data_IF_278646056908
#
_entry.id   IF_278646056908
#
_cell.length_a   1.000
_cell.length_b   1.000
_cell.length_c   1.000
_cell.angle_alpha   90.00
_cell.angle_beta   90.00
_cell.angle_gamma   90.00
#
_symmetry.space_group_name_H-M   'P 1'
#
loop_
_entity.id
_entity.type
_entity.pdbx_description
1 polymer ?
#
# COMPACT_ATOMS: atom_id res chain seq x y z
N UNK A 1 -8.57 13.91 11.59
CA UNK A 1 -7.08 14.25 11.20
C UNK A 1 -7.35 15.46 11.23
N UNK A 2 -8.17 15.60 10.13
CA UNK A 2 -8.29 16.85 9.57
C UNK A 2 -8.92 18.31 10.18
N UNK A 3 -9.00 18.10 11.32
CA UNK A 3 -9.56 19.20 12.81
C UNK A 3 -8.27 19.24 13.99
N UNK A 4 -7.12 18.52 13.09
CA UNK A 4 -6.13 18.88 14.17
C UNK A 4 -5.74 17.55 15.27
N UNK A 5 -6.76 16.61 15.71
CA UNK A 5 -6.15 16.10 17.22
C UNK A 5 -6.64 14.67 16.95
N UNK A 6 -6.05 13.79 15.28
CA UNK A 6 -6.38 12.51 15.21
C UNK A 6 -4.71 12.04 14.94
N UNK A 7 -5.02 10.66 15.70
CA UNK A 7 -3.86 9.62 14.93
C UNK A 7 -4.24 8.98 13.97
N UNK A 8 -3.23 8.62 13.02
CA UNK A 8 -3.79 7.72 12.04
C UNK A 8 -2.44 6.31 11.64
N UNK A 9 -2.85 5.49 11.37
CA UNK A 9 -2.24 4.24 10.92
C UNK A 9 -1.75 4.67 9.07
N UNK A 10 -0.49 4.78 9.01
CA UNK A 10 -0.96 4.85 7.13
C UNK A 10 0.47 3.87 6.69
N UNK A 11 0.63 3.22 5.74
CA UNK A 11 1.88 3.06 5.03
C UNK A 11 3.27 4.15 4.87
N UNK A 12 4.48 3.71 5.22
CA UNK A 12 5.18 5.34 4.63
C UNK A 12 5.03 5.29 3.47
N UNK A 13 5.19 4.86 2.23
CA UNK A 13 4.93 4.64 1.00
C UNK A 13 3.69 5.88 0.73
N UNK A 14 2.48 5.59 1.48
CA UNK A 14 1.36 6.51 0.85
C UNK A 14 1.81 7.79 1.72
N UNK A 15 2.20 7.82 3.00
CA UNK A 15 2.61 9.06 3.37
C UNK A 15 3.62 10.28 2.38
N UNK A 16 4.84 9.30 2.19
CA UNK A 16 5.80 9.87 1.59
C UNK A 16 5.18 10.82 0.12
N UNK A 17 4.08 10.07 -0.59
CA UNK A 17 3.21 10.63 -1.96
C UNK A 17 2.02 11.42 -1.26
N UNK A 18 1.84 11.58 -0.18
CA UNK A 18 1.06 12.43 0.15
C UNK A 18 0.85 13.73 0.01
N UNK A 19 -0.30 14.70 -0.03
CA UNK A 19 -0.22 16.20 -0.43
C UNK A 19 -0.23 16.39 1.37
N UNK A 20 -0.13 15.75 2.03
CA UNK A 20 -0.13 15.90 3.75
C UNK A 20 0.97 15.67 4.55
N UNK A 21 2.43 14.89 3.78
CA UNK A 21 3.76 14.89 4.36
C UNK A 21 4.23 16.07 5.16
N UNK A 22 4.42 16.94 4.98
CA UNK A 22 4.48 18.42 5.63
C UNK A 22 3.62 18.95 6.76
N UNK A 23 2.89 17.96 7.11
CA UNK A 23 1.41 18.65 8.00
C UNK A 23 1.19 17.51 8.90
N UNK A 24 1.73 16.55 8.70
CA UNK A 24 1.81 15.52 10.07
C UNK A 24 2.80 15.14 11.23
N UNK A 25 3.05 14.95 12.00
CA UNK A 25 3.70 14.83 12.72
C UNK A 25 4.08 12.94 13.08
N UNK A 26 5.24 12.53 12.95
CA UNK A 26 5.39 11.17 12.94
C UNK A 26 5.70 10.65 14.41
N UNK A 27 5.27 9.87 14.96
CA UNK A 27 5.28 9.65 16.40
C UNK A 27 6.42 8.47 16.17
N UNK A 28 7.40 9.00 16.97
CA UNK A 28 8.58 7.45 17.36
C UNK A 28 7.69 6.69 18.82
N UNK A 29 8.76 5.78 18.92
CA UNK A 29 8.19 4.50 19.91
C UNK A 29 6.97 3.79 19.86
N UNK A 30 6.43 3.63 18.73
CA UNK A 30 5.17 3.08 18.46
C UNK A 30 5.78 1.29 18.69
N UNK A 31 4.29 1.10 18.84
CA UNK A 31 4.56 -0.79 18.77
C UNK A 31 4.83 -1.20 17.30
N UNK A 32 5.77 -2.44 16.58
CA UNK A 32 6.05 -2.92 16.15
C UNK A 32 4.82 -3.20 15.06
N UNK A 33 3.96 -3.28 13.99
CA UNK A 33 3.17 -3.18 13.09
C UNK A 33 3.63 -4.70 12.38
N UNK A 34 2.45 -5.47 12.18
CA UNK A 34 2.33 -6.30 11.16
C UNK A 34 2.36 -5.66 9.87
N UNK A 35 3.76 -6.94 8.83
CA UNK A 35 3.48 -6.21 7.67
C UNK A 35 2.48 -6.25 6.68
N UNK A 36 2.20 -4.60 6.36
CA UNK A 36 0.97 -4.52 5.22
C UNK A 36 1.24 -5.52 3.78
N UNK A 37 0.31 -7.01 3.89
CA UNK A 37 0.73 -7.56 2.81
C UNK A 37 -0.08 -6.90 1.05
N UNK A 38 0.25 -6.40 0.45
CA UNK A 38 -0.24 -5.92 -0.88
C UNK A 38 -0.17 -7.75 -1.51
N UNK A 39 -1.47 -7.37 -2.53
CA UNK A 39 -1.22 -8.90 -4.02
C UNK A 39 -2.23 -8.23 -4.71
N UNK A 40 -2.03 -8.94 -5.76
CA UNK A 40 -2.27 -8.71 -7.03
C UNK A 40 -3.35 -10.00 -7.58
N UNK A 41 -4.87 -9.45 -7.61
CA UNK A 41 -6.06 -10.79 -7.87
C UNK A 41 -6.33 -10.45 -9.04
N UNK A 42 -7.05 -11.68 -9.80
CA UNK A 42 -7.95 -11.57 -10.75
C UNK A 42 -8.98 -12.59 -11.09
N UNK A 43 -9.78 -12.86 -12.05
CA UNK A 43 -11.23 -13.81 -11.58
C UNK A 43 -9.95 -15.40 -12.57
N UNK A 44 -10.03 -16.00 -12.26
CA UNK A 44 -9.39 -17.42 -12.32
C UNK A 44 -9.39 -17.72 -14.17
N UNK A 45 -10.76 -17.08 -14.32
CA UNK A 45 -10.97 -17.43 -16.03
C UNK A 45 -10.46 -16.24 -16.66
N UNK A 46 -9.99 -14.90 -15.96
CA UNK A 46 -9.00 -13.65 -16.25
C UNK A 46 -7.44 -14.10 -17.09
N UNK A 47 -6.99 -15.27 -15.90
CA UNK A 47 -5.88 -15.93 -16.32
C UNK A 47 -5.32 -16.51 -17.82
N UNK A 48 -6.46 -16.48 -18.31
CA UNK A 48 -6.30 -17.26 -19.47
C UNK A 48 -6.25 -16.33 -20.72
N UNK A 49 -6.45 -14.75 -20.61
CA UNK A 49 -6.63 -13.31 -21.44
C UNK A 49 -4.95 -13.31 -21.08
N UNK A 50 -3.89 -13.42 -22.69
CA UNK A 50 -2.95 -13.40 -22.89
C UNK A 50 -2.05 -11.94 -22.10
N UNK A 51 -3.24 -10.92 -22.01
CA UNK A 51 -2.60 -9.68 -21.35
C UNK A 51 -2.31 -9.65 -20.12
N UNK A 52 -3.13 -10.48 -19.25
CA UNK A 52 -3.90 -10.47 -17.85
C UNK A 52 -2.42 -11.47 -17.38
N UNK A 53 -1.92 -12.40 -18.20
CA UNK A 53 -1.12 -13.56 -18.44
C UNK A 53 0.08 -12.52 -17.84
N UNK A 54 0.36 -11.78 -18.91
CA UNK A 54 1.73 -11.35 -19.43
C UNK A 54 1.85 -10.94 -17.89
N UNK A 55 1.38 -9.59 -17.26
CA UNK A 55 1.17 -9.15 -16.03
C UNK A 55 0.96 -9.88 -14.94
N UNK A 56 0.60 -10.81 -15.17
CA UNK A 56 0.78 -12.24 -13.95
C UNK A 56 2.26 -12.72 -13.66
N UNK A 57 3.27 -12.56 -14.88
CA UNK A 57 4.38 -13.21 -15.49
C UNK A 57 5.43 -12.37 -14.60
N UNK A 58 5.32 -11.27 -15.15
CA UNK A 58 5.92 -10.03 -14.62
C UNK A 58 5.90 -10.15 -12.84
N UNK A 59 4.55 -10.02 -12.39
CA UNK A 59 4.53 -9.57 -11.07
C UNK A 59 4.84 -10.88 -10.56
N UNK A 60 5.27 -11.63 -11.05
CA UNK A 60 6.15 -13.10 -10.29
C UNK A 60 7.62 -13.18 -10.05
N UNK A 61 8.31 -12.23 -11.07
CA UNK A 61 9.42 -11.67 -11.03
C UNK A 61 9.66 -10.92 -9.54
N UNK A 62 10.77 -11.86 -8.73
CA UNK A 62 11.15 -11.19 -7.32
C UNK A 62 11.75 -10.00 -7.59
#
# INVERSE_FOLDING_TARGET
VSLGCGIGLIPRMVLEKSPFFNRVKILDETPELPPFVIGLCTREKNLANPRVKALWSIAKEK
#
